data_IF_744776397546
#
_entry.id   IF_744776397546
#
_cell.length_a   1.000
_cell.length_b   1.000
_cell.length_c   1.000
_cell.angle_alpha   90.00
_cell.angle_beta   90.00
_cell.angle_gamma   90.00
#
_symmetry.space_group_name_H-M   'P 1'
#
loop_
_entity.id
_entity.type
_entity.pdbx_description
1 polymer ?
#
# COMPACT_ATOMS: atom_id res chain seq x y z
N UNK A 1 5.02 2.67 -17.65
CA UNK A 1 6.33 2.12 -17.21
C UNK A 1 6.11 1.54 -15.54
N UNK A 2 7.06 0.88 -15.49
CA UNK A 2 6.99 0.50 -13.86
C UNK A 2 8.42 1.29 -12.71
N UNK A 3 7.88 1.80 -11.82
CA UNK A 3 8.73 2.37 -10.55
C UNK A 3 8.47 1.43 -9.45
N UNK A 4 9.88 1.17 -8.71
CA UNK A 4 9.81 0.59 -7.35
C UNK A 4 10.69 1.14 -6.31
N UNK A 5 9.67 1.66 -5.26
CA UNK A 5 9.39 2.48 -4.23
C UNK A 5 9.93 1.49 -3.11
N UNK A 6 11.28 1.10 -3.01
CA UNK A 6 12.14 -0.08 -2.13
C UNK A 6 12.61 0.74 -0.82
N UNK A 7 11.77 0.23 -0.14
CA UNK A 7 12.20 1.46 1.71
C UNK A 7 13.56 0.65 2.06
N UNK A 8 14.60 1.81 2.38
CA UNK A 8 16.21 1.38 3.13
C UNK A 8 15.89 0.79 4.44
N UNK A 9 15.00 0.67 4.61
CA UNK A 9 15.05 -0.49 6.05
C UNK A 9 13.37 -0.25 6.38
N UNK A 10 12.61 -0.93 8.02
CA UNK A 10 11.12 -1.14 8.28
C UNK A 10 10.74 0.37 7.91
N UNK A 11 9.35 -0.20 7.24
CA UNK A 11 8.46 1.17 7.08
C UNK A 11 7.03 1.22 7.65
N UNK A 12 7.02 2.12 8.15
CA UNK A 12 5.14 2.49 8.60
C UNK A 12 4.39 2.89 7.90
N UNK A 13 3.09 1.87 7.54
CA UNK A 13 2.28 2.42 6.12
C UNK A 13 0.95 2.10 7.49
N UNK A 14 0.71 3.45 8.17
CA UNK A 14 -0.48 3.77 8.91
C UNK A 14 -2.08 3.64 8.26
N UNK A 15 -2.97 3.21 7.78
CA UNK A 15 -4.11 3.29 7.08
C UNK A 15 -5.31 4.32 7.97
N UNK A 16 -4.74 4.11 9.57
CA UNK A 16 -5.74 5.10 10.54
C UNK A 16 -5.54 4.60 11.50
N UNK A 17 -6.45 5.16 12.71
CA UNK A 17 -6.24 4.73 14.11
C UNK A 17 -5.61 6.85 14.48
N UNK A 18 -5.48 6.79 15.54
CA UNK A 18 -4.90 8.01 16.52
C UNK A 18 -3.52 8.06 16.94
N UNK A 19 -2.38 8.52 16.42
CA UNK A 19 -1.13 8.50 16.93
C UNK A 19 -0.80 10.05 17.21
N UNK A 20 -1.16 10.43 18.62
CA UNK A 20 -0.10 11.48 19.27
C UNK A 20 0.28 11.59 20.42
N UNK A 21 1.42 12.13 20.75
CA UNK A 21 2.62 12.04 21.63
C UNK A 21 1.54 12.80 22.89
N UNK A 22 0.22 13.50 22.24
CA UNK A 22 -0.34 14.19 23.69
C UNK A 22 -1.53 13.40 24.25
N UNK A 23 -1.78 12.49 23.81
CA UNK A 23 -2.94 11.16 23.89
C UNK A 23 -1.86 10.97 25.21
N UNK A 24 -1.78 10.66 26.03
CA UNK A 24 -0.96 10.23 27.34
C UNK A 24 -1.38 8.58 27.52
N UNK A 25 -1.03 7.27 27.10
CA UNK A 25 -0.89 6.23 26.62
C UNK A 25 -0.35 5.13 26.05
N UNK A 26 -0.38 3.98 26.47
CA UNK A 26 0.30 3.06 25.74
C UNK A 26 -0.31 2.23 24.44
N UNK A 27 -1.13 3.03 23.76
CA UNK A 27 -2.28 2.74 23.01
C UNK A 27 -2.16 3.42 21.48
N UNK A 28 -1.07 2.55 20.50
CA UNK A 28 -1.00 2.89 18.95
C UNK A 28 -2.10 2.23 18.61
N UNK A 29 -3.40 2.89 18.71
CA UNK A 29 -4.52 2.17 18.07
C UNK A 29 -4.59 2.39 16.96
N UNK A 30 -3.51 2.72 15.75
CA UNK A 30 -2.88 2.47 14.15
C UNK A 30 -3.57 0.96 14.42
N UNK A 31 -4.33 1.23 13.10
CA UNK A 31 -4.12 -0.11 12.30
C UNK A 31 -3.11 0.21 10.44
N UNK A 32 -2.70 -0.95 10.57
CA UNK A 32 -1.54 -0.99 9.56
C UNK A 32 -1.89 -2.34 8.42
N UNK A 33 -1.31 -1.68 7.21
CA UNK A 33 -1.73 -2.76 6.34
C UNK A 33 0.08 -3.00 5.25
N UNK A 34 0.12 -3.90 4.60
CA UNK A 34 1.74 -4.25 4.28
C UNK A 34 1.70 -3.81 3.05
N UNK A 35 0.58 -2.58 2.38
CA UNK A 35 1.11 -1.81 1.48
C UNK A 35 0.28 -0.41 2.00
N UNK A 36 1.08 0.91 1.46
CA UNK A 36 0.92 2.19 1.63
C UNK A 36 -0.74 2.19 0.53
N UNK A 37 -1.84 3.55 1.26
CA UNK A 37 -2.38 3.73 1.22
C UNK A 37 -2.12 4.78 -0.54
N UNK A 38 -2.82 4.86 -1.51
CA UNK A 38 -2.84 5.38 -2.65
C UNK A 38 -2.02 7.31 -2.20
N UNK A 39 -2.60 7.75 -1.25
CA UNK A 39 -2.48 8.56 -0.85
C UNK A 39 -0.88 9.40 -0.26
N UNK A 40 -0.19 8.18 0.20
CA UNK A 40 1.14 7.92 0.64
C UNK A 40 1.51 7.92 -0.44
N UNK A 41 1.76 7.27 -1.34
CA UNK A 41 2.48 7.12 -3.04
C UNK A 41 2.36 8.60 -3.54
N UNK A 42 1.04 8.89 -3.98
CA UNK A 42 0.88 9.98 -4.92
C UNK A 42 1.68 11.26 -3.72
N UNK A 43 1.95 11.52 -2.55
CA UNK A 43 2.77 12.35 -1.73
C UNK A 43 3.95 12.15 -2.11
N UNK A 44 4.82 11.04 -2.32
CA UNK A 44 5.71 11.26 -2.52
C UNK A 44 6.46 11.42 -3.64
N UNK A 45 5.60 10.94 -5.10
CA UNK A 45 5.68 11.34 -6.16
C UNK A 45 5.45 12.41 -6.49
N UNK A 46 4.44 13.34 -5.77
CA UNK A 46 4.51 14.76 -5.54
C UNK A 46 6.01 15.51 -4.88
N UNK A 47 6.37 15.48 -3.82
CA UNK A 47 7.30 15.75 -3.84
C UNK A 47 8.36 15.32 -4.23
N UNK A 48 8.77 14.08 -4.61
CA UNK A 48 9.81 13.90 -5.67
C UNK A 48 10.04 14.52 -7.02
N UNK A 49 8.97 15.02 -7.74
CA UNK A 49 8.28 15.69 -9.14
C UNK A 49 8.72 17.37 -8.74
N UNK A 50 8.60 17.36 -7.42
CA UNK A 50 8.69 19.21 -7.04
C UNK A 50 10.29 19.53 -7.08
N UNK A 51 10.72 18.42 -6.28
CA UNK A 51 12.66 18.35 -5.83
C UNK A 51 13.08 18.14 -7.38
N UNK A 52 12.48 17.27 -8.02
CA UNK A 52 13.69 17.63 -9.47
C UNK A 52 13.03 18.17 -10.93
N UNK A 53 12.56 19.29 -10.15
CA UNK A 53 11.59 19.87 -11.47
C UNK A 53 10.83 19.46 -12.47
N UNK A 54 9.91 18.21 -12.03
CA UNK A 54 9.17 17.58 -12.85
C UNK A 54 7.78 18.19 -13.42
N UNK A 55 7.28 19.19 -12.41
CA UNK A 55 5.90 19.51 -12.12
C UNK A 55 5.50 19.95 -10.94
N UNK A 56 4.04 20.57 -10.73
CA UNK A 56 3.52 20.81 -9.14
C UNK A 56 3.03 19.94 -8.69
N UNK A 57 2.69 18.54 -9.15
CA UNK A 57 1.88 17.75 -9.13
C UNK A 57 2.10 16.04 -9.14
N UNK A 58 1.98 15.40 -8.82
CA UNK A 58 2.49 13.95 -8.73
C UNK A 58 2.14 12.98 -10.03
N UNK A 59 2.77 12.22 -10.98
CA UNK A 59 1.83 12.07 -12.47
C UNK A 59 1.07 10.63 -12.15
N UNK A 60 -0.35 10.30 -12.81
CA UNK A 60 -0.79 9.03 -12.80
C UNK A 60 -0.08 7.96 -12.42
N UNK A 61 -0.57 7.84 -11.58
CA UNK A 61 -0.33 6.16 -11.49
C UNK A 61 -1.53 5.13 -10.94
N UNK A 62 -1.18 3.75 -11.01
CA UNK A 62 -1.87 2.31 -10.51
C UNK A 62 -0.82 1.78 -10.26
N UNK A 63 -1.75 0.79 -8.97
CA UNK A 63 -1.32 0.51 -7.89
C UNK A 63 -2.39 0.73 -6.52
N UNK A 64 -0.99 0.32 -5.46
CA UNK A 64 0.00 -0.20 -5.07
C UNK A 64 0.26 -2.00 -5.57
N UNK A 65 1.29 -2.45 -5.49
CA UNK A 65 1.68 -3.96 -5.85
C UNK A 65 2.70 -4.08 -4.95
N UNK A 66 2.61 -5.14 -4.40
CA UNK A 66 4.08 -5.85 -3.44
C UNK A 66 4.59 -6.23 -4.62
N UNK A 67 5.93 -6.26 -4.93
CA UNK A 67 7.39 -7.00 -5.71
C UNK A 67 8.27 -7.42 -5.24
N UNK A 68 8.38 -8.62 -5.37
CA UNK A 68 10.15 -8.71 -4.65
C UNK A 68 10.86 -10.06 -6.37
N UNK A 69 12.00 -9.96 -6.20
CA UNK A 69 12.85 -10.69 -7.08
C UNK A 69 13.84 -11.41 -6.43
N UNK A 70 14.28 -12.63 -6.62
CA UNK A 70 15.45 -13.04 -5.76
C UNK A 70 16.13 -13.67 -7.03
N UNK A 71 16.95 -15.12 -6.91
CA UNK A 71 17.60 -15.34 -8.27
C UNK A 71 17.24 -16.25 -8.69
N UNK A 72 16.32 -17.29 -8.47
CA UNK A 72 15.02 -18.13 -8.89
C UNK A 72 13.55 -17.59 -9.34
N UNK A 73 13.02 -16.74 -7.99
CA UNK A 73 11.41 -16.52 -8.56
C UNK A 73 11.43 -14.79 -8.14
N UNK A 74 10.26 -14.90 -9.34
CA UNK A 74 10.56 -13.24 -9.08
C UNK A 74 8.51 -13.41 -8.69
N UNK A 75 7.89 -12.45 -7.74
CA UNK A 75 6.79 -12.47 -7.12
C UNK A 75 5.97 -10.82 -7.27
N UNK A 76 5.03 -10.65 -7.56
CA UNK A 76 4.12 -9.49 -7.43
C UNK A 76 2.91 -9.82 -6.77
N UNK A 77 2.42 -8.97 -5.94
CA UNK A 77 0.85 -9.35 -5.05
C UNK A 77 0.43 -8.42 -5.00
N UNK A 78 -0.75 -8.51 -4.87
CA UNK A 78 -2.13 -7.53 -4.33
C UNK A 78 -2.34 -7.79 -3.24
N UNK A 79 -2.66 -6.52 -2.43
CA UNK A 79 -3.03 -6.63 -1.00
C UNK A 79 -4.73 -7.41 -0.95
N UNK A 80 -4.44 -8.17 -0.07
CA UNK A 80 -6.14 -8.92 0.16
C UNK A 80 -6.25 -8.05 1.95
N UNK A 81 -7.48 -7.69 1.70
CA UNK A 81 -7.50 -6.91 3.42
C UNK A 81 -8.21 -7.85 3.75
N UNK A 82 -8.28 -8.08 5.15
CA UNK A 82 -7.09 -7.10 5.98
C UNK A 82 -5.45 -8.01 6.06
N UNK A 83 -4.33 -7.38 5.98
CA UNK A 83 -3.14 -8.20 6.63
C UNK A 83 -2.80 -8.90 5.48
N UNK A 84 -3.52 -9.07 4.17
CA UNK A 84 -3.03 -10.38 3.06
C UNK A 84 -2.82 -10.21 1.69
N UNK A 85 -1.82 -10.68 1.25
CA UNK A 85 -1.10 -10.35 -0.46
C UNK A 85 -1.74 -11.82 -1.20
N UNK A 86 -2.46 -11.25 -1.64
CA UNK A 86 -2.54 -12.36 -3.34
C UNK A 86 -1.22 -12.16 -3.84
N UNK A 87 -0.48 -13.58 -4.28
CA UNK A 87 0.66 -13.19 -5.05
C UNK A 87 0.72 -14.20 -6.19
N UNK A 88 0.97 -13.67 -7.04
CA UNK A 88 1.22 -14.46 -8.67
C UNK A 88 3.12 -14.50 -8.30
N UNK A 89 3.58 -15.62 -8.53
CA UNK A 89 4.66 -16.20 -8.59
C UNK A 89 4.87 -16.99 -9.99
N UNK A 90 5.76 -16.55 -10.70
CA UNK A 90 6.78 -16.43 -12.00
C UNK A 90 5.15 -16.77 -12.99
N UNK A 91 4.43 -16.42 -13.12
CA UNK A 91 2.94 -16.51 -14.09
C UNK A 91 2.13 -17.42 -13.37
N UNK A 92 2.46 -18.40 -12.02
CA UNK A 92 1.92 -19.68 -12.02
C UNK A 92 1.19 -19.10 -10.22
N UNK A 93 -0.24 -19.59 -9.96
CA UNK A 93 -1.06 -19.47 -8.86
C UNK A 93 -0.73 -18.46 -7.90
N UNK A 94 -2.22 -17.72 -7.38
CA UNK A 94 -2.59 -17.10 -6.86
C UNK A 94 -2.40 -18.06 -5.25
N UNK A 95 -0.97 -17.44 -4.77
CA UNK A 95 -0.67 -17.80 -3.37
C UNK A 95 -1.31 -17.03 -2.11
N UNK A 96 -2.26 -16.88 -1.27
CA UNK A 96 -2.91 -16.23 -0.61
C UNK A 96 -1.06 -16.26 0.62
N UNK A 97 -0.41 -15.04 1.25
CA UNK A 97 0.04 -14.93 2.15
C UNK A 97 -0.20 -14.13 3.43
N UNK A 98 -0.72 -14.41 4.12
CA UNK A 98 -1.37 -13.43 5.48
C UNK A 98 0.09 -12.72 6.09
N UNK A 99 0.02 -11.89 6.30
CA UNK A 99 0.97 -10.87 7.04
C UNK A 99 1.30 -10.57 8.47
N UNK A 100 1.57 -11.64 8.96
CA UNK A 100 1.82 -11.73 10.51
C UNK A 100 2.29 -10.67 11.19
N UNK A 101 2.43 -10.91 12.30
CA UNK A 101 2.78 -10.07 13.64
C UNK A 101 4.84 -10.08 13.72
N UNK A 102 4.94 -11.17 12.87
CA UNK A 102 6.65 -11.62 13.19
C UNK A 102 7.43 -10.50 11.58
N UNK A 103 6.61 -10.15 11.23
CA UNK A 103 6.64 -9.25 10.30
C UNK A 103 6.96 -7.95 10.79
N UNK A 104 6.62 -7.52 11.34
CA UNK A 104 6.72 -6.18 11.89
C UNK A 104 7.94 -5.97 13.07
N UNK A 105 8.38 -5.21 13.06
CA UNK A 105 9.23 -4.60 14.02
C UNK A 105 8.81 -3.75 14.90
N UNK A 106 8.51 -3.80 16.68
CA UNK A 106 7.72 -2.95 17.38
C UNK A 106 8.74 -2.08 17.56
N UNK A 107 8.88 -0.84 17.52
CA UNK A 107 10.05 0.50 18.13
C UNK A 107 9.10 1.14 19.13
N UNK A 108 9.63 1.38 20.11
CA UNK A 108 9.51 2.50 21.42
C UNK A 108 10.30 3.70 21.46
N UNK A 109 9.45 4.98 21.11
CA UNK A 109 10.62 5.85 20.84
C UNK A 109 10.04 6.71 22.23
N UNK A 110 11.02 7.88 22.76
CA UNK A 110 10.88 9.31 23.71
C UNK A 110 11.42 10.45 23.40
N UNK A 111 10.88 11.29 23.64
CA UNK A 111 11.40 12.87 23.61
C UNK A 111 12.40 12.23 25.36
N UNK A 112 13.28 13.10 24.55
CA UNK A 112 14.60 13.56 26.02
C UNK A 112 14.44 15.29 26.14
N UNK A 113 13.99 15.87 27.40
CA UNK A 113 14.39 17.31 27.63
C UNK A 113 15.78 16.98 27.11
N UNK A 114 16.28 18.24 26.44
CA UNK A 114 18.01 18.38 26.04
C UNK A 114 18.51 18.45 27.43
N UNK A 115 18.36 19.68 27.99
CA UNK A 115 18.73 20.17 29.16
C UNK A 115 19.50 19.02 30.37
N UNK A 116 18.18 18.21 31.11
CA UNK A 116 18.17 17.54 32.07
C UNK A 116 18.51 15.82 31.17
N UNK A 117 18.53 15.93 29.93
CA UNK A 117 18.47 14.37 29.84
C UNK A 117 17.48 13.44 29.88
N UNK A 118 16.29 13.92 30.71
CA UNK A 118 15.45 13.59 31.41
C UNK A 118 14.26 13.24 30.31
N UNK A 119 13.46 11.93 30.56
CA UNK A 119 12.51 11.66 29.49
C UNK A 119 11.39 13.03 29.66
N UNK A 120 10.79 13.75 28.41
CA UNK A 120 9.60 14.40 28.77
C UNK A 120 8.20 13.95 29.15
N UNK A 121 7.66 13.59 30.46
CA UNK A 121 6.56 13.15 30.77
C UNK A 121 5.45 13.41 29.90
N UNK A 122 4.99 12.12 29.61
CA UNK A 122 3.97 11.49 28.47
C UNK A 122 4.34 11.15 26.93
N UNK A 123 5.56 11.80 26.87
CA UNK A 123 6.44 11.96 25.39
C UNK A 123 6.94 10.14 25.38
N UNK A 124 6.00 9.24 25.63
CA UNK A 124 6.58 7.94 24.80
C UNK A 124 5.45 7.48 23.67
N UNK A 125 6.24 6.91 23.16
CA UNK A 125 5.35 6.61 22.13
C UNK A 125 5.73 5.10 21.12
N UNK A 126 5.18 4.35 20.59
CA UNK A 126 4.99 2.90 20.09
C UNK A 126 4.58 3.15 18.44
N UNK A 127 5.65 2.46 17.74
CA UNK A 127 5.25 2.56 16.13
C UNK A 127 5.50 1.34 16.10
N UNK A 128 4.71 0.52 14.76
CA UNK A 128 4.45 -0.82 14.14
C UNK A 128 5.41 -0.39 12.66
N UNK A 129 6.32 -1.22 12.44
CA UNK A 129 6.92 -0.89 11.46
C UNK A 129 7.60 -2.35 10.48
N UNK A 130 6.61 -2.20 9.30
CA UNK A 130 7.01 -3.57 8.31
C UNK A 130 7.91 -3.77 8.00
N UNK A 131 9.23 -4.75 7.89
CA UNK A 131 10.42 -5.35 7.68
C UNK A 131 10.01 -5.82 6.01
N UNK A 132 9.96 -5.21 5.44
CA UNK A 132 9.71 -5.44 3.61
C UNK A 132 10.84 -6.47 3.33
N UNK A 133 12.16 -6.42 3.80
CA UNK A 133 12.80 -7.50 3.70
C UNK A 133 12.47 -9.12 4.17
N UNK A 134 11.74 -9.03 5.09
CA UNK A 134 11.90 -10.10 5.62
C UNK A 134 10.32 -11.17 5.07
N UNK A 135 9.56 -10.10 4.68
CA UNK A 135 8.14 -10.75 3.99
C UNK A 135 8.70 -11.10 2.89
N UNK A 136 9.18 -10.41 2.04
CA UNK A 136 9.96 -10.77 0.48
C UNK A 136 10.79 -12.05 1.11
N UNK A 137 11.32 -12.44 1.61
CA UNK A 137 12.30 -13.42 1.97
C UNK A 137 11.48 -14.60 1.99
N UNK A 138 10.13 -14.91 2.40
CA UNK A 138 9.55 -15.57 3.32
C UNK A 138 8.62 -16.00 2.12
N UNK A 139 7.90 -14.93 1.31
CA UNK A 139 7.26 -15.21 -0.07
C UNK A 139 8.43 -15.69 -1.48
N UNK A 140 9.32 -15.17 -1.20
CA UNK A 140 10.83 -15.90 -2.24
C UNK A 140 11.15 -17.10 -1.99
N UNK A 141 11.01 -18.05 -0.51
CA UNK A 141 12.10 -18.64 -0.21
C UNK A 141 13.57 -18.31 -0.98
N UNK A 142 13.83 -17.39 -0.73
CA UNK A 142 15.31 -16.92 -0.80
C UNK A 142 15.61 -15.25 -0.74
N UNK A 143 16.43 -14.63 -0.63
CA UNK A 143 16.63 -13.57 0.02
C UNK A 143 16.75 -12.55 -1.55
N UNK A 144 15.67 -11.73 -1.10
CA UNK A 144 15.83 -10.51 -2.25
C UNK A 144 16.70 -9.90 -3.27
N UNK A 145 17.12 -9.75 -4.40
CA UNK A 145 17.69 -9.01 -4.84
C UNK A 145 17.15 -7.61 -4.95
N UNK A 146 15.86 -7.57 -5.37
CA UNK A 146 14.72 -6.51 -5.35
C UNK A 146 13.95 -6.44 -4.99
N UNK A 147 13.33 -5.89 -4.09
CA UNK A 147 11.68 -5.60 -3.52
C UNK A 147 11.74 -3.70 -3.07
N UNK A 148 9.52 -4.12 -2.93
CA UNK A 148 9.32 -3.10 -2.42
C UNK A 148 8.14 -2.83 -2.94
N UNK A 149 7.40 -2.10 -3.11
CA UNK A 149 6.15 -1.54 -3.71
C UNK A 149 6.46 -0.71 -4.99
N UNK A 150 5.63 -1.68 -6.18
CA UNK A 150 5.55 -1.49 -7.54
C UNK A 150 4.28 -0.44 -8.20
N UNK A 151 5.04 -0.04 -8.90
CA UNK A 151 3.44 0.75 -9.21
C UNK A 151 3.71 1.26 -10.72
N UNK A 152 2.78 1.08 -11.36
CA UNK A 152 2.58 1.78 -13.04
C UNK A 152 2.66 2.95 -12.86
N UNK A 153 3.46 3.58 -13.77
CA UNK A 153 2.77 5.47 -13.94
C UNK A 153 2.79 5.49 -15.39
N UNK A 154 2.04 6.42 -15.77
CA UNK A 154 1.66 6.51 -16.97
C UNK A 154 2.15 8.52 -17.02
N UNK A 155 3.70 8.58 -16.86
CA UNK A 155 4.03 9.78 -17.38
C UNK A 155 5.73 9.31 -17.92
N UNK A 156 5.88 9.81 -19.01
CA UNK A 156 7.73 10.11 -19.31
C UNK A 156 8.33 10.32 -18.81
N UNK A 157 7.96 11.50 -18.12
CA UNK A 157 9.30 12.20 -17.01
C UNK A 157 8.98 11.94 -16.11
N UNK A 158 8.45 10.61 -15.49
CA UNK A 158 8.91 10.09 -14.22
C UNK A 158 10.34 8.85 -14.46
N UNK A 159 10.78 8.60 -15.57
CA UNK A 159 11.70 8.10 -15.62
C UNK A 159 13.27 8.74 -15.08
N UNK A 160 12.70 9.87 -15.21
CA UNK A 160 13.94 11.27 -14.06
C UNK A 160 13.94 10.84 -12.68
N UNK A 161 12.82 10.19 -12.11
CA UNK A 161 12.84 9.38 -10.79
C UNK A 161 13.62 8.38 -10.50
N UNK A 162 14.48 7.85 -11.88
CA UNK A 162 15.49 6.92 -11.32
C UNK A 162 16.42 7.09 -10.27
N UNK A 163 16.67 6.52 -9.52
CA UNK A 163 17.59 6.45 -8.08
C UNK A 163 17.11 7.52 -7.19
N UNK A 164 16.26 8.24 -7.25
CA UNK A 164 15.99 9.32 -6.55
C UNK A 164 15.77 8.44 -5.13
N UNK A 165 16.43 9.24 -3.53
CA UNK A 165 15.54 8.81 -2.21
C UNK A 165 15.14 9.57 -2.06
N UNK A 166 14.53 9.56 -1.09
CA UNK A 166 13.61 10.70 0.14
C UNK A 166 12.50 10.13 0.94
N UNK A 167 11.85 11.07 2.00
CA UNK A 167 10.96 9.64 2.94
C UNK A 167 9.62 9.62 2.43
N UNK A 168 9.41 8.46 2.40
CA UNK A 168 8.03 7.71 2.26
C UNK A 168 7.61 6.76 3.20
N UNK A 169 6.05 7.14 4.06
CA UNK A 169 5.56 6.47 4.47
C UNK A 169 5.59 7.39 5.92
N UNK A 170 5.37 6.67 7.02
CA UNK A 170 5.41 7.05 8.36
C UNK A 170 6.89 7.82 8.80
N UNK A 171 6.78 8.18 10.06
CA UNK A 171 7.97 8.64 10.38
C UNK A 171 9.29 8.97 9.93
N UNK A 172 9.24 9.75 8.76
CA UNK A 172 10.49 10.14 7.55
C UNK A 172 11.12 9.14 7.45
N UNK A 173 10.61 7.61 7.15
CA UNK A 173 11.83 6.54 6.64
C UNK A 173 12.07 7.15 4.94
N UNK A 174 12.89 7.05 4.80
CA UNK A 174 13.91 6.92 3.46
C UNK A 174 13.67 5.67 2.89
N UNK A 175 12.83 6.25 1.42
CA UNK A 175 13.09 4.90 0.31
C UNK A 175 13.43 5.54 -0.92
N UNK A 176 13.64 4.40 -2.02
CA UNK A 176 14.70 4.73 -3.06
C UNK A 176 14.00 4.23 -4.40
N UNK A 177 13.78 5.54 -5.16
CA UNK A 177 12.91 4.98 -6.81
C UNK A 177 14.00 4.39 -7.06
N UNK A 178 13.31 3.15 -8.02
CA UNK A 178 14.21 2.43 -9.43
C UNK A 178 13.21 2.13 -10.33
N UNK A 179 13.52 3.28 -11.66
CA UNK A 179 12.51 1.97 -12.88
C UNK A 179 13.31 0.69 -13.30
N UNK A 180 12.12 -0.19 -13.09
CA UNK A 180 12.00 -1.49 -13.45
C UNK A 180 11.28 -1.42 -14.77
N UNK A 181 11.12 -3.26 -14.98
CA UNK A 181 10.44 -4.03 -16.08
C UNK A 181 10.75 -5.43 -15.87
N UNK A 182 9.23 -5.47 -14.76
CA UNK A 182 8.89 -6.55 -14.20
C UNK A 182 8.51 -7.75 -15.08
N UNK A 183 8.28 -8.65 -15.45
CA UNK A 183 7.86 -9.98 -15.79
C UNK A 183 6.48 -10.07 -15.38
N UNK A 184 5.29 -9.45 -15.74
CA UNK A 184 3.87 -9.30 -15.41
C UNK A 184 3.44 -10.25 -16.30
N UNK A 185 3.10 -11.50 -15.87
CA UNK A 185 2.55 -12.33 -16.35
C UNK A 185 0.78 -12.29 -16.02
N UNK A 186 0.03 -12.13 -16.83
CA UNK A 186 -1.60 -11.63 -16.44
C UNK A 186 -2.11 -13.60 -16.79
N UNK A 187 -2.66 -13.84 -15.03
CA UNK A 187 -3.87 -14.63 -15.27
C UNK A 187 -4.94 -14.87 -15.34
N UNK A 188 -5.60 -13.34 -16.10
CA UNK A 188 -6.61 -13.18 -16.33
C UNK A 188 -7.80 -12.70 -15.62
N UNK A 189 -7.77 -12.61 -14.42
CA UNK A 189 -8.44 -12.19 -13.43
C UNK A 189 -8.28 -10.42 -13.10
N UNK A 190 -9.09 -9.73 -12.74
CA UNK A 190 -8.84 -7.83 -12.86
C UNK A 190 -9.69 -7.48 -11.32
N UNK A 191 -8.67 -7.75 -10.73
CA UNK A 191 -8.63 -7.26 -9.21
C UNK A 191 -8.01 -6.22 -8.30
N UNK A 192 -8.85 -5.28 -7.62
CA UNK A 192 -9.11 -4.70 -6.78
C UNK A 192 -7.54 -4.53 -6.19
N UNK A 193 -5.93 -3.51 -6.45
CA UNK A 193 -5.11 -3.86 -6.13
C UNK A 193 -5.10 -2.53 -5.14
N UNK A 194 -5.55 -1.27 -4.78
CA UNK A 194 -6.04 -0.34 -3.92
C UNK A 194 -7.60 0.38 -3.72
N UNK A 195 -7.57 0.31 -2.18
CA UNK A 195 -9.03 0.91 -2.21
C UNK A 195 -9.78 2.19 -2.75
N UNK A 196 -11.24 1.35 -3.13
CA UNK A 196 -11.73 2.24 -4.33
C UNK A 196 -12.22 3.42 -3.29
N UNK A 197 -12.67 4.53 -3.86
CA UNK A 197 -13.27 5.77 -3.14
C UNK A 197 -15.03 5.88 -3.73
N UNK A 198 -15.83 5.16 -3.69
CA UNK A 198 -17.29 4.93 -3.59
C UNK A 198 -18.45 6.09 -2.91
N UNK A 199 -19.61 6.21 -3.22
CA UNK A 199 -20.51 6.57 -2.66
C UNK A 199 -21.56 5.27 -2.11
N UNK A 200 -21.45 4.37 -2.38
CA UNK A 200 -22.10 3.32 -1.93
C UNK A 200 -21.80 1.81 -2.63
N UNK A 201 -22.15 0.71 -2.08
CA UNK A 201 -22.08 -0.76 -2.39
C UNK A 201 -22.68 -1.28 -1.57
N UNK A 202 -22.81 -3.07 -2.41
CA UNK A 202 -23.31 -4.15 -1.54
C UNK A 202 -22.31 -5.17 -1.64
N UNK A 203 -22.85 -6.42 -1.91
CA UNK A 203 -22.06 -7.26 -2.04
C UNK A 203 -21.40 -8.44 -3.61
N UNK A 204 -22.65 -7.49 -4.18
CA UNK A 204 -22.20 -7.56 -5.96
C UNK A 204 -21.70 -6.27 -6.91
N UNK A 205 -22.02 -5.27 -6.28
CA UNK A 205 -21.45 -3.80 -6.74
C UNK A 205 -21.25 -2.60 -6.13
N UNK A 206 -21.24 -1.50 -6.73
CA UNK A 206 -20.15 -0.47 -5.93
C UNK A 206 -21.15 0.69 -6.94
N UNK A 207 -20.90 1.83 -6.48
CA UNK A 207 -21.48 2.68 -7.34
C UNK A 207 -20.68 4.18 -6.59
N UNK A 208 -20.43 5.12 -7.86
CA UNK A 208 -19.65 6.72 -7.62
C UNK A 208 -19.98 7.14 -8.54
N UNK A 209 -21.04 8.44 -8.01
CA UNK A 209 -21.26 10.00 -9.30
C UNK A 209 -22.39 8.24 -10.05
N UNK A 210 -22.43 9.04 -11.56
CA UNK A 210 -23.27 8.29 -12.48
C UNK A 210 -22.53 6.78 -13.18
N UNK A 211 -21.84 6.71 -12.20
CA UNK A 211 -21.06 5.28 -12.59
C UNK A 211 -21.18 3.79 -11.58
N UNK A 212 -21.07 3.07 -11.91
CA UNK A 212 -21.01 1.67 -10.87
C UNK A 212 -20.36 0.51 -11.61
N UNK A 213 -19.72 -0.93 -10.91
CA UNK A 213 -18.82 -1.60 -11.10
C UNK A 213 -19.75 -3.45 -10.38
N UNK A 214 -19.88 -4.10 -11.42
CA UNK A 214 -20.17 -5.48 -10.30
C UNK A 214 -18.96 -6.07 -9.92
N UNK A 215 -19.05 -6.41 -8.92
CA UNK A 215 -17.95 -7.21 -7.88
C UNK A 215 -17.98 -8.73 -7.43
N UNK A 216 -17.25 -8.98 -7.03
CA UNK A 216 -17.48 -10.57 -6.51
C UNK A 216 -16.20 -10.70 -5.59
N UNK A 217 -16.61 -11.43 -4.93
CA UNK A 217 -15.28 -11.41 -3.92
C UNK A 217 -14.19 -12.62 -4.17
N UNK A 218 -12.83 -12.49 -4.21
CA UNK A 218 -12.00 -13.61 -4.83
C UNK A 218 -11.80 -15.07 -4.21
N UNK A 219 -12.53 -15.57 -4.68
CA UNK A 219 -12.74 -17.09 -3.98
C UNK A 219 -11.77 -17.86 -4.49
N UNK A 220 -10.67 -18.43 -4.18
CA UNK A 220 -9.43 -19.55 -4.35
C UNK A 220 -10.28 -20.76 -3.32
N UNK A 221 -10.59 -21.97 -4.42
CA UNK A 221 -10.26 -23.12 -3.36
C UNK A 221 -8.93 -23.27 -2.24
N UNK A 222 -7.97 -22.59 -2.65
CA UNK A 222 -6.79 -22.75 -1.49
C UNK A 222 -7.24 -21.87 -0.23
N UNK A 223 -7.77 -20.95 -0.71
CA UNK A 223 -8.32 -19.94 0.18
C UNK A 223 -9.29 -20.04 1.36
N UNK A 224 -10.38 -20.79 0.78
CA UNK A 224 -11.36 -21.71 1.74
C UNK A 224 -11.15 -21.87 2.85
N UNK A 225 -10.17 -23.06 3.35
CA UNK A 225 -9.51 -23.54 3.76
C UNK A 225 -9.27 -22.58 5.21
N UNK A 226 -8.95 -21.10 5.03
CA UNK A 226 -8.37 -20.11 6.06
C UNK A 226 -9.38 -18.56 6.37
N UNK A 227 -10.40 -18.94 5.55
CA UNK A 227 -11.49 -17.96 5.77
C UNK A 227 -12.95 -18.41 5.34
N UNK A 228 -13.62 -18.96 5.95
CA UNK A 228 -15.27 -19.25 6.05
C UNK A 228 -15.71 -17.78 6.11
N UNK A 229 -16.98 -17.72 5.54
CA UNK A 229 -17.54 -16.29 5.70
C UNK A 229 -17.26 -14.94 5.15
N UNK A 230 -16.31 -14.96 4.16
CA UNK A 230 -16.39 -13.60 3.53
C UNK A 230 -16.80 -12.42 3.19
N UNK A 231 -17.07 -11.56 3.81
CA UNK A 231 -18.48 -10.83 2.90
C UNK A 231 -16.53 -9.25 1.92
N UNK A 232 -18.12 -8.43 0.98
CA UNK A 232 -16.94 -7.59 1.05
C UNK A 232 -16.94 -6.46 1.92
N UNK A 233 -15.53 -6.10 2.19
CA UNK A 233 -15.19 -5.21 3.41
C UNK A 233 -15.36 -3.64 2.44
N UNK A 234 -15.79 -2.86 3.40
CA UNK A 234 -15.92 -1.65 3.32
C UNK A 234 -15.46 -0.47 5.02
N UNK A 235 -14.47 0.19 4.24
CA UNK A 235 -14.22 1.11 5.57
C UNK A 235 -14.59 2.76 5.07
N UNK A 236 -14.64 3.48 5.89
CA UNK A 236 -13.96 4.93 6.42
C UNK A 236 -12.66 4.88 6.69
N UNK A 237 -12.20 5.41 5.21
CA UNK A 237 -10.80 6.01 5.46
C UNK A 237 -10.87 7.22 4.75
N UNK A 238 -9.84 7.87 5.80
CA UNK A 238 -9.38 9.20 5.40
C UNK A 238 -8.36 8.94 4.60
N UNK A 239 -8.31 10.45 3.29
CA UNK A 239 -7.72 10.13 2.11
C UNK A 239 -6.02 10.47 2.48
N UNK A 240 -5.76 10.68 3.36
CA UNK A 240 -4.38 11.25 4.07
C UNK A 240 -4.28 12.75 5.07
N UNK A 241 -3.05 13.14 4.60
CA UNK A 241 -2.67 14.20 5.06
C UNK A 241 -2.37 15.19 4.04
N UNK A 242 -2.25 16.59 4.06
CA UNK A 242 -1.68 17.46 3.11
C UNK A 242 -0.78 18.40 4.27
N UNK A 243 -0.31 19.61 4.15
CA UNK A 243 0.24 20.13 4.70
C UNK A 243 -0.58 20.93 6.08
N UNK A 244 0.15 20.08 7.29
CA UNK A 244 -0.66 20.87 8.28
C UNK A 244 -2.58 20.48 8.86
N UNK A 245 -3.10 19.28 7.91
CA UNK A 245 -4.60 19.25 7.42
C UNK A 245 -4.56 18.04 7.13
N UNK A 246 -5.68 17.23 7.95
CA UNK A 246 -6.20 16.33 7.31
C UNK A 246 -7.19 16.28 6.47
N UNK A 247 -6.77 15.53 5.21
CA UNK A 247 -7.79 15.39 4.10
C UNK A 247 -9.21 14.55 4.45
N UNK A 248 -10.46 14.51 3.83
CA UNK A 248 -11.85 14.15 4.16
C UNK A 248 -11.83 12.83 4.72
N UNK A 249 -12.57 12.21 5.44
CA UNK A 249 -12.99 10.81 5.47
C UNK A 249 -14.07 10.52 4.38
N UNK A 250 -13.63 9.23 3.70
CA UNK A 250 -14.73 8.56 2.63
C UNK A 250 -14.71 7.16 2.80
N UNK A 251 -15.96 6.67 2.28
CA UNK A 251 -16.19 5.16 2.09
C UNK A 251 -14.80 4.57 1.41
N UNK A 252 -14.64 3.35 1.01
CA UNK A 252 -14.03 3.08 0.45
C UNK A 252 -14.13 1.55 0.17
N UNK A 253 -14.32 0.89 -0.87
CA UNK A 253 -14.34 -0.98 -1.26
C UNK A 253 -12.76 -0.94 -1.39
N UNK A 254 -12.75 -2.04 0.14
CA UNK A 254 -11.18 -2.18 0.48
C UNK A 254 -10.72 -3.79 -0.74
N UNK A 255 -9.52 -3.73 -0.74
CA UNK A 255 -8.79 -4.79 -1.55
C UNK A 255 -9.37 -6.05 -1.41
N UNK A 256 -10.09 -6.77 -2.28
CA UNK A 256 -10.56 -7.99 -1.99
C UNK A 256 -11.37 -8.75 -2.70
N UNK A 257 -11.49 -8.18 -3.72
CA UNK A 257 -12.67 -8.40 -5.07
C UNK A 257 -11.90 -8.26 -6.47
N UNK A 258 -12.74 -8.70 -7.18
CA UNK A 258 -12.55 -9.32 -8.40
C UNK A 258 -13.77 -8.36 -8.91
N UNK A 259 -13.30 -7.22 -10.15
CA UNK A 259 -14.36 -6.31 -10.95
C UNK A 259 -14.47 -7.19 -11.84
N UNK A 260 -15.97 -7.25 -12.59
CA UNK A 260 -16.14 -7.68 -13.38
C UNK A 260 -16.51 -7.51 -14.91
N UNK A 261 -16.82 -6.36 -14.70
CA UNK A 261 -16.75 -4.84 -15.83
C UNK A 261 -15.36 -4.70 -16.76
N UNK A 262 -15.15 -4.70 -18.30
CA UNK A 262 -14.46 -4.13 -18.80
C UNK A 262 -13.76 -2.44 -18.06
N UNK A 263 -13.75 -2.46 -16.77
CA UNK A 263 -13.02 -0.88 -16.56
C UNK A 263 -11.20 -0.84 -16.28
N UNK A 264 -10.74 0.28 -16.43
CA UNK A 264 -8.91 0.48 -15.61
C UNK A 264 -8.82 0.62 -14.61
N UNK A 265 -10.07 1.31 -13.69
CA UNK A 265 -10.25 1.83 -12.38
C UNK A 265 -11.59 1.75 -12.37
N UNK A 266 -11.91 1.80 -10.69
CA UNK A 266 -13.29 2.12 -10.35
C UNK A 266 -13.06 3.17 -8.67
N UNK A 267 -14.21 4.10 -8.94
CA UNK A 267 -14.09 4.77 -7.71
C UNK A 267 -13.98 6.84 -8.44
N UNK A 268 -13.43 7.25 -7.11
CA UNK A 268 -12.90 8.61 -7.56
C UNK A 268 -11.50 8.85 -7.32
N UNK A 269 -10.86 9.59 -8.00
CA UNK A 269 -9.02 9.75 -7.66
C UNK A 269 -8.39 8.90 -8.44
N UNK A 270 -8.74 8.03 -9.06
CA UNK A 270 -8.32 7.19 -9.86
C UNK A 270 -6.93 7.35 -10.34
N UNK A 271 -6.84 8.89 -11.27
CA UNK A 271 -5.82 9.54 -11.03
C UNK A 271 -4.31 9.27 -10.15
N UNK A 272 -4.56 9.01 -8.82
CA UNK A 272 -3.68 9.50 -7.94
C UNK A 272 -3.43 7.68 -7.37
N UNK A 273 -4.09 6.91 -7.95
CA UNK A 273 -3.90 5.74 -7.79
C UNK A 273 -4.83 4.41 -6.89
N UNK A 274 -5.74 5.28 -6.76
CA UNK A 274 -7.02 5.00 -5.69
C UNK A 274 -8.04 3.92 -6.84
N UNK A 275 -8.76 3.02 -6.12
CA UNK A 275 -9.63 2.15 -7.34
C UNK A 275 -8.47 1.32 -8.44
N UNK A 276 -7.27 1.16 -8.41
CA UNK A 276 -6.57 0.68 -8.98
C UNK A 276 -7.16 -1.02 -9.38
N UNK A 277 -7.29 -1.49 -10.48
CA UNK A 277 -7.33 -2.75 -11.01
C UNK A 277 -6.15 -3.13 -11.78
N UNK A 278 -5.24 -3.87 -11.72
CA UNK A 278 -4.54 -5.21 -11.97
C UNK A 278 -5.42 -6.83 -12.50
N UNK A 279 -4.86 -7.02 -13.46
CA UNK A 279 -4.87 -7.81 -14.03
C UNK A 279 -4.08 -9.03 -13.58
N UNK A 280 -4.30 -9.90 -12.82
CA UNK A 280 -3.50 -11.20 -12.63
C UNK A 280 -3.43 -12.53 -12.69
#
# INVERSE_FOLDING_TARGET
MYLLITPLGASAFKWGGISSILISGSINSGYFEPLPLPSTIHGFLKYAYIINGLGKDAPSFKGPLFYAKGEKNEVWCVHHYPLGLICNKNGSFLQFKKVEERYFERRIGIALNRENKLVKERYIYMEKMLDMVNLAKEILNEYPKKFGILIEVNDEKAVKLDNFVGPFGGESRPAKIKRVEPNIQKIGKRVLASPAIIDKGDDQSVYWGNESAKIKIIHDSNLQKTFVGQKVTYRLISLGFDVNKRLPVRLALMPSVEVLDDKKAIGYSTEKGWGSLVDI
#
